data_IF_503316560257
#
_entry.id   IF_503316560257
#
_cell.length_a   1.000
_cell.length_b   1.000
_cell.length_c   1.000
_cell.angle_alpha   90.00
_cell.angle_beta   90.00
_cell.angle_gamma   90.00
#
_symmetry.space_group_name_H-M   'P 1'
#
loop_
_entity.id
_entity.type
_entity.pdbx_description
1 polymer ?
#
# COMPACT_ATOMS: atom_id res chain seq x y z
N UNK A 1 22.67 -5.53 37.55
CA UNK A 1 22.86 -4.75 36.16
C UNK A 1 21.53 -4.88 35.29
N UNK A 2 21.08 -3.54 35.05
CA UNK A 2 19.72 -3.64 33.62
C UNK A 2 20.40 -3.53 32.74
N UNK A 3 19.75 -4.73 31.92
CA UNK A 3 20.50 -5.15 30.61
C UNK A 3 20.05 -3.69 29.59
N UNK A 4 20.84 -3.41 28.89
CA UNK A 4 20.19 -2.00 28.12
C UNK A 4 19.61 -2.58 26.29
N UNK A 5 18.31 -1.85 26.45
CA UNK A 5 17.45 -1.88 25.65
C UNK A 5 18.12 -2.21 24.18
N UNK A 6 18.20 -3.06 23.19
CA UNK A 6 18.03 -3.46 22.07
C UNK A 6 17.34 -1.65 21.36
N UNK A 7 18.45 -1.11 20.76
CA UNK A 7 17.88 0.04 20.01
C UNK A 7 17.70 0.13 18.45
N UNK A 8 18.05 -1.24 17.92
CA UNK A 8 18.37 -0.99 16.06
C UNK A 8 16.93 -1.74 16.09
N UNK A 9 16.42 -1.55 14.63
CA UNK A 9 16.05 -2.07 13.86
C UNK A 9 15.22 -3.73 14.19
N UNK A 10 16.60 -4.07 13.63
CA UNK A 10 16.57 -5.92 14.21
C UNK A 10 17.98 -5.82 14.35
N UNK A 11 18.40 -7.60 14.53
CA UNK A 11 19.19 -8.44 15.32
C UNK A 11 20.76 -7.91 13.95
N UNK A 12 20.42 -8.01 12.66
CA UNK A 12 20.88 -7.87 11.70
C UNK A 12 21.25 -6.17 11.52
N UNK A 13 20.51 -4.73 11.73
CA UNK A 13 20.76 -3.71 11.64
C UNK A 13 20.47 -3.25 12.78
N UNK A 14 21.86 -2.76 13.55
CA UNK A 14 22.09 -1.90 15.15
C UNK A 14 21.69 -0.68 14.91
N UNK A 15 20.98 0.14 13.90
CA UNK A 15 20.97 1.19 13.34
C UNK A 15 18.93 1.43 13.78
N UNK A 16 18.27 2.37 14.57
CA UNK A 16 17.77 3.42 14.46
C UNK A 16 16.85 3.46 13.45
N UNK A 17 15.40 3.90 13.15
CA UNK A 17 15.20 4.00 11.48
C UNK A 17 15.79 5.39 10.90
N UNK A 18 16.01 6.25 12.40
CA UNK A 18 16.21 7.53 11.93
C UNK A 18 17.32 7.52 11.50
N UNK A 19 18.37 6.68 12.02
CA UNK A 19 19.92 6.70 11.65
C UNK A 19 20.01 6.08 10.62
N UNK A 20 19.24 5.52 10.09
CA UNK A 20 19.18 4.61 8.20
C UNK A 20 18.52 5.69 7.34
N UNK A 21 17.92 6.20 7.91
CA UNK A 21 17.15 7.67 6.83
C UNK A 21 18.44 8.42 6.42
N UNK A 22 19.06 8.83 7.62
CA UNK A 22 20.07 10.19 7.26
C UNK A 22 21.13 9.15 6.76
N UNK A 23 21.57 7.95 6.75
CA UNK A 23 22.44 7.60 6.26
C UNK A 23 22.42 7.46 4.46
N UNK A 24 21.27 6.81 4.47
CA UNK A 24 20.78 6.72 3.10
C UNK A 24 20.43 8.05 2.18
N UNK A 25 19.90 8.80 2.76
CA UNK A 25 19.95 10.29 2.30
C UNK A 25 20.89 10.93 1.73
N UNK A 26 22.11 11.17 2.78
CA UNK A 26 23.71 11.91 2.60
C UNK A 26 24.24 11.04 1.87
N UNK A 27 24.12 9.50 1.63
CA UNK A 27 24.89 9.00 0.80
C UNK A 27 24.29 8.27 -0.89
N UNK A 28 23.28 8.90 -0.93
CA UNK A 28 22.61 8.76 -2.03
C UNK A 28 22.05 6.91 -2.42
N UNK A 29 21.97 6.49 -1.01
CA UNK A 29 21.98 5.26 -1.89
C UNK A 29 20.86 4.49 -2.28
N UNK A 30 20.41 3.89 -3.03
CA UNK A 30 19.47 2.94 -4.06
C UNK A 30 19.15 2.05 -3.96
N UNK A 31 20.21 1.06 -3.67
CA UNK A 31 20.08 -0.51 -3.68
C UNK A 31 20.30 -0.67 -2.10
N UNK A 32 19.41 -1.74 -1.65
CA UNK A 32 19.50 -2.67 -0.52
C UNK A 32 21.13 -2.84 -0.02
N UNK A 33 21.71 -3.65 -1.01
CA UNK A 33 23.03 -3.93 -1.21
C UNK A 33 24.11 -3.35 -0.93
N UNK A 34 23.85 -1.71 -1.36
CA UNK A 34 24.62 -0.76 -1.29
C UNK A 34 24.43 0.19 0.33
N UNK A 35 23.00 0.24 1.05
CA UNK A 35 22.92 0.46 2.33
C UNK A 35 23.36 -0.91 3.00
N UNK A 36 23.44 -1.96 2.74
CA UNK A 36 24.16 -2.82 3.68
C UNK A 36 25.41 -2.95 3.77
N UNK A 37 26.19 -2.57 2.45
CA UNK A 37 27.73 -2.25 2.45
C UNK A 37 27.96 -1.10 3.03
N UNK A 38 27.21 -0.15 3.29
CA UNK A 38 27.66 0.93 3.86
C UNK A 38 27.63 1.34 5.40
N UNK A 39 26.68 1.01 5.57
CA UNK A 39 25.96 -0.01 7.37
C UNK A 39 27.48 -0.65 7.86
N UNK A 40 27.39 -1.17 7.14
CA UNK A 40 28.74 -2.46 7.93
C UNK A 40 30.42 -1.65 7.84
N UNK A 41 30.19 -1.23 6.65
CA UNK A 41 31.59 -0.06 6.64
C UNK A 41 31.39 1.01 8.19
N UNK A 42 30.45 1.45 7.94
CA UNK A 42 30.68 2.29 9.75
C UNK A 42 30.36 1.25 11.17
N UNK A 43 30.56 0.22 11.35
CA UNK A 43 30.71 -0.98 12.16
C UNK A 43 30.28 -1.34 13.01
N UNK A 44 28.67 -1.12 12.20
CA UNK A 44 27.50 -1.53 13.13
C UNK A 44 26.96 -3.06 13.07
N UNK A 45 27.37 -3.33 11.82
CA UNK A 45 26.54 -4.98 11.12
C UNK A 45 27.76 -5.94 11.69
N UNK A 46 27.02 -7.09 12.73
CA UNK A 46 28.02 -7.80 12.99
C UNK A 46 27.94 -9.16 12.07
N UNK A 47 27.12 -9.58 11.21
CA UNK A 47 27.35 -10.31 9.63
C UNK A 47 26.76 -10.21 8.82
N UNK A 48 28.16 -9.50 7.76
CA UNK A 48 27.24 -8.96 6.68
C UNK A 48 26.61 -9.71 5.79
N UNK A 49 27.16 -10.76 5.41
CA UNK A 49 26.47 -12.31 4.68
C UNK A 49 25.00 -12.37 5.14
N UNK A 50 24.55 -12.68 6.59
CA UNK A 50 23.43 -12.53 7.41
C UNK A 50 22.75 -11.28 6.96
N UNK A 51 23.25 -10.01 7.15
CA UNK A 51 22.92 -8.96 6.42
C UNK A 51 22.30 -8.56 5.50
N UNK A 52 22.46 -9.10 4.51
CA UNK A 52 22.42 -9.01 2.99
C UNK A 52 21.25 -10.16 2.76
N UNK A 53 21.20 -10.87 3.65
CA UNK A 53 19.79 -12.12 3.70
C UNK A 53 18.50 -11.46 3.85
N UNK A 54 18.95 -10.46 5.01
CA UNK A 54 18.05 -9.75 5.38
C UNK A 54 17.13 -10.51 6.40
N UNK A 55 16.24 -10.18 7.06
CA UNK A 55 14.61 -10.32 8.01
C UNK A 55 13.72 -9.74 7.56
N UNK A 56 12.04 -10.88 7.83
CA UNK A 56 11.09 -9.86 7.96
C UNK A 56 10.77 -8.20 8.60
N UNK A 57 12.19 -7.68 9.68
CA UNK A 57 11.67 -6.13 9.67
C UNK A 57 12.79 -5.62 8.81
N UNK A 58 14.26 -5.89 8.75
CA UNK A 58 15.11 -5.05 8.19
C UNK A 58 15.14 -4.78 6.69
N UNK A 59 14.45 -5.71 6.18
CA UNK A 59 14.17 -5.73 4.45
C UNK A 59 12.86 -4.83 4.12
N UNK A 60 11.98 -4.49 4.39
CA UNK A 60 10.94 -4.02 4.34
C UNK A 60 11.22 -2.38 5.32
N UNK A 61 11.73 -2.56 6.18
CA UNK A 61 12.23 -1.11 6.45
C UNK A 61 13.04 0.06 5.81
N UNK A 62 14.07 -1.04 5.06
CA UNK A 62 14.83 -0.21 4.34
C UNK A 62 14.25 0.31 3.18
N UNK A 63 13.77 -0.84 2.17
CA UNK A 63 12.90 -0.75 1.40
C UNK A 63 11.49 0.46 1.77
N UNK A 64 11.10 0.42 2.79
CA UNK A 64 10.18 1.86 2.51
C UNK A 64 11.21 3.06 2.61
N UNK A 65 12.08 2.98 3.45
CA UNK A 65 12.57 4.17 3.79
C UNK A 65 13.37 4.26 2.18
N UNK A 66 13.88 3.51 0.94
CA UNK A 66 14.56 3.75 -0.35
C UNK A 66 13.24 4.22 -1.12
N UNK A 67 11.72 3.79 -0.94
CA UNK A 67 10.76 3.81 -1.87
C UNK A 67 10.71 5.92 -1.59
N UNK A 68 10.46 5.61 0.06
CA UNK A 68 10.03 7.38 -0.03
C UNK A 68 10.93 8.53 -0.05
N UNK A 69 12.70 7.84 0.01
CA UNK A 69 13.62 9.20 -0.82
C UNK A 69 13.37 8.87 -1.98
N UNK A 70 13.41 8.19 -2.63
CA UNK A 70 13.09 8.05 -4.54
C UNK A 70 12.21 8.05 -5.08
N UNK A 71 11.09 8.18 -4.07
CA UNK A 71 9.59 8.17 -5.01
C UNK A 71 9.59 7.10 -5.94
N UNK A 72 9.96 5.48 -5.43
CA UNK A 72 9.90 4.43 -6.35
C UNK A 72 8.51 3.48 -6.31
N UNK A 73 8.41 2.87 -6.98
CA UNK A 73 7.20 1.74 -6.89
C UNK A 73 7.85 0.74 -6.22
N UNK A 74 6.88 0.34 -5.08
CA UNK A 74 7.84 -0.74 -4.45
C UNK A 74 7.50 -2.03 -4.87
N UNK A 75 6.91 -2.18 -5.83
CA UNK A 75 6.59 -3.40 -6.80
C UNK A 75 7.13 -3.36 -7.84
N UNK A 76 8.10 -3.22 -8.53
CA UNK A 76 9.53 -2.71 -9.60
C UNK A 76 10.48 -2.93 -8.89
N UNK A 77 11.17 -3.79 -10.02
CA UNK A 77 12.41 -4.32 -10.31
C UNK A 77 13.76 -4.84 -8.67
N UNK A 78 14.21 -4.48 -8.19
CA UNK A 78 14.83 -4.71 -6.98
C UNK A 78 13.98 -4.58 -5.43
N UNK A 79 13.52 -3.40 -5.58
CA UNK A 79 12.44 -3.15 -4.82
C UNK A 79 11.06 -4.22 -4.08
N UNK A 80 11.01 -4.72 -4.98
CA UNK A 80 9.77 -5.82 -5.47
C UNK A 80 10.45 -7.10 -4.32
N UNK A 81 11.63 -7.54 -4.42
CA UNK A 81 12.04 -8.63 -3.70
C UNK A 81 12.10 -8.15 -2.03
N UNK A 82 11.76 -6.88 -1.78
CA UNK A 82 12.41 -6.46 -0.34
C UNK A 82 10.81 -6.21 0.35
N UNK A 83 9.78 -6.14 -0.74
CA UNK A 83 8.41 -6.39 0.35
C UNK A 83 8.15 -7.63 0.61
N UNK A 84 6.98 -7.39 1.90
CA UNK A 84 6.40 -8.40 2.34
C UNK A 84 5.13 -8.44 1.64
N UNK A 85 4.36 -10.11 2.13
CA UNK A 85 3.23 -10.65 1.26
C UNK A 85 2.22 -9.16 0.55
N UNK A 86 2.44 -8.16 1.76
CA UNK A 86 1.33 -7.53 1.24
C UNK A 86 1.21 -6.23 -0.21
N UNK A 87 3.08 -5.70 0.01
CA UNK A 87 3.08 -4.66 -0.61
C UNK A 87 3.86 -5.23 -1.74
N UNK A 88 4.11 -6.58 -1.56
CA UNK A 88 4.55 -6.91 -3.05
C UNK A 88 3.16 -7.48 -3.68
N UNK A 89 2.22 -7.87 -3.89
CA UNK A 89 0.94 -7.78 -4.59
C UNK A 89 -0.23 -6.78 -4.83
N UNK A 90 0.15 -5.46 -3.42
CA UNK A 90 -0.36 -4.75 -3.37
C UNK A 90 -1.78 -4.91 -2.97
N UNK A 91 -2.32 -6.27 -2.44
CA UNK A 91 -3.31 -6.65 -1.53
C UNK A 91 -2.85 -7.05 -0.47
N UNK A 92 -3.68 -7.33 0.76
CA UNK A 92 -3.85 -8.14 1.74
C UNK A 92 -4.23 -8.97 2.02
N UNK A 93 -3.41 -10.04 2.60
CA UNK A 93 -3.48 -11.52 2.93
C UNK A 93 -4.76 -11.47 4.01
N UNK A 94 -5.17 -12.53 4.14
CA UNK A 94 -6.73 -12.34 4.98
C UNK A 94 -6.31 -14.08 5.77
N UNK A 95 -7.02 -13.77 6.72
CA UNK A 95 -6.78 -15.47 7.48
C UNK A 95 -6.50 -16.64 7.11
N UNK A 96 -7.48 -16.60 6.03
CA UNK A 96 -8.28 -17.72 5.26
C UNK A 96 -7.05 -17.89 4.22
N UNK A 97 -5.96 -16.94 3.91
CA UNK A 97 -4.78 -17.08 3.03
C UNK A 97 -5.37 -16.58 1.47
N UNK A 98 -6.85 -16.19 1.46
CA UNK A 98 -6.95 -15.05 0.24
C UNK A 98 -6.75 -13.88 0.87
N UNK A 99 -6.76 -13.20 -0.22
CA UNK A 99 -6.59 -11.74 -0.70
C UNK A 99 -7.83 -10.73 -0.55
N UNK A 100 -7.35 -9.44 0.23
CA UNK A 100 -8.38 -8.37 -0.15
C UNK A 100 -7.77 -7.06 -0.93
N UNK A 101 -8.47 -6.77 -1.80
CA UNK A 101 -8.13 -5.34 -2.74
C UNK A 101 -8.96 -4.33 -2.10
N UNK A 102 -8.26 -2.85 -1.99
CA UNK A 102 -8.83 -2.33 -2.22
C UNK A 102 -8.35 -1.05 -2.64
N UNK A 103 -8.94 -0.65 -4.00
CA UNK A 103 -8.74 0.74 -4.56
C UNK A 103 -8.89 2.15 -3.35
N UNK A 104 -7.73 2.77 -4.37
CA UNK A 104 -7.90 4.16 -3.58
C UNK A 104 -8.78 4.96 -3.71
N UNK A 105 -9.48 5.88 -2.33
CA UNK A 105 -10.44 6.66 -2.46
C UNK A 105 -10.53 8.07 -1.96
N UNK A 106 -9.61 8.86 -2.27
CA UNK A 106 -8.97 10.10 -1.43
C UNK A 106 -9.98 10.93 -0.71
N UNK A 107 -10.59 10.98 0.57
CA UNK A 107 -11.45 11.93 1.05
C UNK A 107 -12.66 10.97 1.52
N UNK A 108 -12.60 9.81 0.72
CA UNK A 108 -13.93 8.71 0.67
C UNK A 108 -14.84 9.57 -0.36
N UNK A 109 -14.36 10.42 -1.34
CA UNK A 109 -14.93 10.26 -2.46
C UNK A 109 -15.59 9.56 -3.67
N UNK A 110 -16.00 9.05 -4.13
CA UNK A 110 -16.39 8.03 -4.97
C UNK A 110 -16.81 8.15 -6.19
N UNK A 111 -16.85 8.63 -7.18
CA UNK A 111 -17.93 8.70 -8.62
C UNK A 111 -18.89 7.98 -8.91
N UNK A 112 -19.70 7.60 -9.11
CA UNK A 112 -20.66 6.75 -9.98
C UNK A 112 -20.17 5.65 -11.01
N UNK A 113 -19.29 6.07 -11.62
CA UNK A 113 -18.69 5.03 -12.54
C UNK A 113 -17.57 4.56 -11.74
N UNK A 114 -17.02 4.93 -10.84
CA UNK A 114 -16.02 4.13 -9.98
C UNK A 114 -16.74 3.15 -9.14
N UNK A 115 -17.69 2.90 -8.74
CA UNK A 115 -18.57 2.47 -8.00
C UNK A 115 -19.21 1.42 -8.92
N UNK A 116 -19.37 1.39 -9.88
CA UNK A 116 -19.94 0.60 -10.77
C UNK A 116 -18.72 -0.20 -11.30
N UNK A 117 -17.46 -0.23 -11.43
CA UNK A 117 -16.65 -0.64 -11.56
C UNK A 117 -16.07 -1.23 -10.76
N UNK A 118 -15.53 -1.28 -9.51
CA UNK A 118 -16.06 -1.84 -8.44
C UNK A 118 -16.24 -3.10 -8.04
N UNK A 119 -18.00 -2.55 -8.15
CA UNK A 119 -19.28 -3.31 -8.47
C UNK A 119 -19.13 -4.58 -9.64
N UNK A 120 -18.61 -4.12 -10.56
CA UNK A 120 -18.59 -5.21 -11.67
C UNK A 120 -16.98 -6.36 -11.49
N UNK A 121 -16.24 -5.20 -10.92
CA UNK A 121 -15.01 -6.68 -10.90
C UNK A 121 -15.32 -7.71 -9.53
N UNK A 122 -16.05 -6.78 -8.41
CA UNK A 122 -16.53 -7.94 -7.43
C UNK A 122 -17.77 -8.73 -7.69
N UNK A 123 -18.27 -8.86 -8.64
CA UNK A 123 -19.38 -9.70 -9.53
C UNK A 123 -18.43 -10.75 -10.34
N UNK A 124 -17.69 -10.24 -11.32
CA UNK A 124 -16.85 -10.81 -12.00
C UNK A 124 -15.88 -12.13 -11.26
N UNK A 125 -15.05 -11.48 -10.29
CA UNK A 125 -14.13 -12.19 -9.21
C UNK A 125 -14.91 -13.19 -7.86
N UNK A 126 -16.09 -12.87 -7.84
CA UNK A 126 -16.94 -13.45 -6.92
C UNK A 126 -16.36 -12.88 -5.37
N UNK A 127 -16.40 -11.50 -5.23
CA UNK A 127 -15.79 -11.15 -4.15
C UNK A 127 -16.43 -10.26 -2.86
N UNK A 128 -16.17 -10.92 -1.54
CA UNK A 128 -17.08 -10.21 -0.86
C UNK A 128 -17.25 -8.41 -0.50
N UNK A 129 -17.85 -7.53 -0.66
CA UNK A 129 -17.88 -6.40 -0.28
C UNK A 129 -18.11 -5.48 1.24
N UNK A 130 -17.12 -4.68 1.31
CA UNK A 130 -17.63 -4.15 2.44
C UNK A 130 -16.53 -2.57 2.10
N UNK A 131 -17.86 -1.22 3.03
CA UNK A 131 -17.17 -0.71 3.88
C UNK A 131 -16.48 -0.35 4.60
N UNK A 132 -15.20 -0.20 4.85
CA UNK A 132 -14.10 -0.06 6.12
C UNK A 132 -14.32 0.77 6.47
N UNK A 133 -13.89 1.62 7.81
CA UNK A 133 -13.83 2.35 8.64
C UNK A 133 -12.85 3.65 8.21
N UNK A 134 -11.86 3.25 6.98
CA UNK A 134 -11.35 4.30 6.13
C UNK A 134 -11.68 5.10 5.25
N UNK A 135 -13.38 4.93 5.03
CA UNK A 135 -14.34 5.60 4.47
C UNK A 135 -13.75 5.02 3.29
N UNK A 136 -13.49 3.89 2.50
CA UNK A 136 -13.47 3.27 1.69
C UNK A 136 -14.11 1.97 1.13
N UNK A 137 -13.74 1.43 -0.03
CA UNK A 137 -14.50 -0.07 -0.24
C UNK A 137 -13.77 -0.93 -0.21
N UNK A 138 -13.47 -2.15 0.22
CA UNK A 138 -12.56 -2.85 0.34
C UNK A 138 -13.50 -4.52 -0.59
N UNK A 139 -12.80 -5.22 -0.83
CA UNK A 139 -13.18 -6.34 -2.02
C UNK A 139 -11.95 -7.22 -1.44
N UNK A 140 -13.11 -8.63 -0.94
CA UNK A 140 -12.22 -9.90 -0.24
C UNK A 140 -12.73 -10.96 -1.05
N UNK A 141 -11.93 -12.16 -0.37
CA UNK A 141 -11.94 -13.51 -1.26
C UNK A 141 -11.02 -13.74 -2.35
N UNK A 142 -10.02 -12.89 -2.84
CA UNK A 142 -9.61 -12.57 -4.14
C UNK A 142 -8.18 -13.89 -3.82
N UNK A 143 -7.83 -15.02 -4.67
CA UNK A 143 -6.58 -16.01 -4.97
C UNK A 143 -5.54 -15.27 -5.42
N UNK A 144 -4.69 -14.98 -4.98
CA UNK A 144 -3.33 -14.35 -5.46
C UNK A 144 -3.13 -14.41 -7.07
N UNK A 145 -3.23 -15.81 -7.18
CA UNK A 145 -3.46 -15.42 -8.91
C UNK A 145 -4.59 -14.74 -9.71
N UNK A 146 -5.50 -14.40 -9.20
CA UNK A 146 -6.28 -13.36 -9.90
C UNK A 146 -5.89 -11.70 -9.72
N UNK A 147 -5.14 -11.54 -8.73
CA UNK A 147 -4.78 -9.93 -8.34
C UNK A 147 -4.01 -9.68 -9.33
N UNK A 148 -3.42 -10.10 -10.71
CA UNK A 148 -2.79 -9.46 -11.40
C UNK A 148 -4.11 -8.92 -12.42
N UNK A 149 -5.16 -9.57 -13.02
CA UNK A 149 -6.27 -9.42 -13.71
C UNK A 149 -7.16 -8.06 -12.69
N UNK A 150 -7.40 -8.85 -11.35
CA UNK A 150 -8.03 -7.51 -10.92
C UNK A 150 -7.38 -6.64 -10.53
N UNK A 151 -6.00 -6.05 -11.14
CA UNK A 151 -5.48 -4.79 -10.34
C UNK A 151 -5.73 -4.13 -12.05
N UNK A 152 -5.43 -4.99 -12.61
CA UNK A 152 -5.40 -4.44 -14.41
C UNK A 152 -7.38 -3.59 -14.53
N UNK A 153 -7.72 -4.88 -14.69
CA UNK A 153 -9.12 -3.90 -14.85
C UNK A 153 -9.40 -2.87 -13.65
N UNK A 154 -9.06 -2.64 -12.53
CA UNK A 154 -9.24 -1.43 -11.85
C UNK A 154 -8.13 -0.60 -11.85
N UNK A 155 -7.28 -0.98 -12.41
CA UNK A 155 -6.01 0.33 -12.56
C UNK A 155 -6.70 0.91 -14.35
N UNK A 156 -6.47 0.00 -15.26
CA UNK A 156 -7.53 0.59 -16.68
C UNK A 156 -8.82 0.84 -16.52
N UNK A 157 -9.77 0.74 -15.52
CA UNK A 157 -10.92 0.89 -15.39
C UNK A 157 -11.82 -0.06 -16.11
N UNK A 158 -11.70 -0.71 -16.58
CA UNK A 158 -11.99 -1.70 -17.71
C UNK A 158 -12.53 -3.10 -17.50
N UNK A 159 -14.05 -3.06 -16.72
CA UNK A 159 -14.26 -4.61 -16.80
C UNK A 159 -15.97 -4.41 -17.41
N UNK A 160 -15.99 -5.98 -17.23
CA UNK A 160 -17.40 -6.33 -17.39
C UNK A 160 -17.79 -7.74 -17.05
N UNK A 161 -18.84 -7.72 -16.97
CA UNK A 161 -19.62 -8.88 -16.18
C UNK A 161 -21.18 -9.37 -17.17
N UNK A 162 -21.23 -10.61 -17.60
CA UNK A 162 -22.47 -10.94 -17.99
C UNK A 162 -22.84 -11.87 -16.71
N UNK A 163 -24.24 -11.96 -16.51
CA UNK A 163 -24.89 -12.10 -15.24
C UNK A 163 -24.69 -13.95 -15.43
N UNK A 164 -24.78 -14.55 -14.47
CA UNK A 164 -25.30 -16.10 -14.09
C UNK A 164 -26.78 -16.69 -13.69
N UNK A 165 -26.61 -17.96 -13.90
CA UNK A 165 -27.76 -18.30 -13.34
C UNK A 165 -28.84 -17.83 -12.21
N UNK A 166 -27.94 -16.93 -11.13
CA UNK A 166 -28.32 -16.75 -9.83
C UNK A 166 -27.95 -14.98 -10.41
N UNK A 167 -26.90 -13.79 -10.82
CA UNK A 167 -27.25 -12.38 -10.97
C UNK A 167 -27.85 -12.30 -12.07
N UNK A 168 -28.95 -11.58 -12.07
CA UNK A 168 -29.49 -11.20 -13.41
C UNK A 168 -29.01 -9.80 -13.89
N UNK A 169 -27.77 -9.31 -12.94
CA UNK A 169 -27.17 -7.79 -13.53
C UNK A 169 -26.16 -8.42 -15.05
N UNK A 170 -25.93 -7.55 -15.41
CA UNK A 170 -25.47 -7.46 -17.25
C UNK A 170 -24.42 -5.97 -16.90
N UNK A 171 -23.06 -5.78 -16.73
CA UNK A 171 -22.47 -4.86 -16.47
C UNK A 171 -21.38 -4.52 -17.45
N UNK A 172 -20.78 -3.33 -18.00
CA UNK A 172 -19.81 -3.08 -18.98
C UNK A 172 -19.34 -1.79 -18.35
N UNK A 173 -17.99 -1.20 -17.89
CA UNK A 173 -17.75 0.13 -18.10
C UNK A 173 -16.19 0.18 -18.11
N UNK A 174 -16.41 1.97 -18.63
CA UNK A 174 -15.16 2.17 -19.04
C UNK A 174 -14.91 3.48 -18.06
N UNK A 175 -13.54 3.64 -17.22
CA UNK A 175 -13.66 4.76 -16.45
C UNK A 175 -12.13 5.35 -16.83
N UNK A 176 -11.44 6.05 -15.92
CA UNK A 176 -10.33 6.43 -15.99
C UNK A 176 -9.38 5.90 -14.80
N UNK A 177 -9.91 4.57 -14.58
CA UNK A 177 -9.44 3.29 -13.47
C UNK A 177 -9.07 4.18 -12.26
N UNK A 178 -8.45 3.17 -11.33
CA UNK A 178 -8.44 3.68 -9.66
C UNK A 178 -7.20 3.03 -9.29
N UNK A 179 -6.25 3.49 -8.75
CA UNK A 179 -4.68 3.14 -7.91
C UNK A 179 -5.18 2.29 -7.01
N UNK A 180 -4.12 1.66 -6.39
CA UNK A 180 -4.05 0.79 -4.97
C UNK A 180 -4.42 1.74 -4.04
N UNK A 181 -5.18 1.60 -3.10
CA UNK A 181 -5.54 2.06 -1.45
C UNK A 181 -4.22 1.73 -0.99
N UNK A 182 -3.24 0.90 -1.15
CA UNK A 182 -2.47 0.49 -0.65
C UNK A 182 -2.34 0.04 0.98
N UNK A 183 -3.95 -0.73 1.76
CA UNK A 183 -4.43 -0.66 2.41
C UNK A 183 -3.76 -1.20 4.07
N UNK A 184 -2.76 -1.84 3.97
CA UNK A 184 -1.96 -2.61 4.74
C UNK A 184 -0.41 -2.05 4.69
N UNK A 185 -0.06 -1.29 3.75
CA UNK A 185 1.72 -0.75 3.04
C UNK A 185 1.55 0.15 4.69
N UNK A 186 3.16 0.24 4.64
CA UNK A 186 3.72 1.10 5.51
C UNK A 186 3.90 2.71 5.06
N UNK A 187 3.18 2.84 4.78
CA UNK A 187 2.65 4.33 3.42
C UNK A 187 1.26 4.83 4.11
N UNK A 188 1.13 6.19 3.42
CA UNK A 188 0.03 7.09 3.99
C UNK A 188 -1.08 6.16 3.23
N UNK A 189 -1.98 5.52 4.43
CA UNK A 189 -3.30 4.36 3.72
C UNK A 189 -4.36 5.65 3.61
N UNK A 190 -4.91 6.06 4.21
CA UNK A 190 -6.19 7.06 3.82
C UNK A 190 -6.32 8.23 4.92
N UNK A 191 -6.87 9.34 4.12
CA UNK A 191 -7.18 10.47 4.73
C UNK A 191 -8.81 10.40 4.79
N UNK A 192 -8.91 10.00 5.96
CA UNK A 192 -10.78 10.29 6.57
C UNK A 192 -11.34 11.97 6.33
N UNK A 193 -12.11 12.11 5.50
CA UNK A 193 -13.26 13.62 5.91
C UNK A 193 -14.62 13.57 6.19
N UNK A 194 -15.18 13.81 6.89
CA UNK A 194 -16.46 14.49 7.11
C UNK A 194 -17.00 15.36 5.51
N UNK A 195 -18.08 15.37 5.71
CA UNK A 195 -18.60 16.40 4.43
C UNK A 195 -18.38 17.79 4.21
N UNK A 196 -18.25 18.26 5.88
CA UNK A 196 -17.76 19.58 5.49
C UNK A 196 -18.95 20.50 5.15
N UNK A 197 -18.43 21.86 4.99
CA UNK A 197 -18.79 22.46 4.15
C UNK A 197 -19.60 22.30 3.15
N UNK A 198 -19.19 21.26 2.59
CA UNK A 198 -19.39 20.74 0.65
C UNK A 198 -20.69 20.31 1.03
N UNK A 199 -21.74 19.80 2.21
CA UNK A 199 -22.98 19.28 2.08
C UNK A 199 -23.46 19.17 3.96
N UNK A 200 -22.59 19.29 5.08
CA UNK A 200 -23.15 19.15 6.38
C UNK A 200 -23.91 20.91 6.62
N UNK A 201 -25.28 20.59 7.22
CA UNK A 201 -25.35 21.94 8.09
C UNK A 201 -24.45 22.45 8.76
N UNK A 202 -24.27 21.96 9.61
CA UNK A 202 -23.33 22.66 10.57
C UNK A 202 -21.44 22.28 10.05
N UNK A 203 -21.24 21.72 8.95
CA UNK A 203 -19.82 21.77 8.80
C UNK A 203 -19.13 23.42 8.75
N UNK A 204 -17.99 23.58 9.47
CA UNK A 204 -17.15 24.56 9.82
C UNK A 204 -16.12 25.34 8.61
N UNK A 205 -15.76 24.16 7.81
CA UNK A 205 -14.56 24.84 6.79
C UNK A 205 -14.65 22.99 6.10
N UNK A 206 -13.81 23.25 4.87
CA UNK A 206 -13.54 22.81 3.61
C UNK A 206 -12.92 21.38 4.30
N UNK A 207 -13.09 20.42 5.00
CA UNK A 207 -13.06 19.14 5.57
C UNK A 207 -12.11 17.91 4.15
N UNK A 208 -13.33 18.13 2.87
CA UNK A 208 -13.51 17.15 1.91
C UNK A 208 -12.16 17.56 1.59
N UNK A 209 -11.93 18.72 0.52
CA UNK A 209 -11.06 19.39 -0.26
C UNK A 209 -9.55 19.13 0.46
N UNK A 210 -9.76 19.10 1.93
CA UNK A 210 -8.04 19.50 2.72
C UNK A 210 -8.10 17.60 2.80
N UNK A 211 -8.84 16.93 2.96
CA UNK A 211 -8.54 15.12 3.04
C UNK A 211 -7.82 14.92 1.42
N UNK A 212 -8.79 15.49 0.62
CA UNK A 212 -7.96 15.07 -0.78
C UNK A 212 -6.68 15.77 -1.26
N UNK A 213 -6.59 16.84 -1.12
CA UNK A 213 -4.93 17.33 -0.85
C UNK A 213 -3.76 17.04 -0.66
N UNK A 214 -4.23 15.93 1.27
CA UNK A 214 -3.71 15.52 1.72
C UNK A 214 -3.27 14.00 1.57
N UNK A 215 -4.00 13.35 1.00
CA UNK A 215 -4.19 12.40 0.21
C UNK A 215 -3.56 12.26 -1.00
N UNK A 216 -3.71 13.15 -1.47
CA UNK A 216 -2.95 13.33 -3.03
C UNK A 216 -1.18 13.59 -2.75
N UNK A 217 -1.14 14.45 -1.72
CA UNK A 217 0.05 15.15 -2.00
C UNK A 217 0.88 13.66 -1.02
N UNK A 218 0.71 13.24 -0.06
CA UNK A 218 1.76 12.52 0.33
C UNK A 218 1.40 10.87 0.03
N UNK A 219 0.24 9.95 -0.62
CA UNK A 219 0.12 8.91 -1.55
C UNK A 219 1.47 8.69 -1.82
N UNK A 220 2.17 7.08 -1.58
CA UNK A 220 3.57 6.99 -2.23
C UNK A 220 4.34 6.77 -1.09
N UNK A 221 4.21 8.34 0.11
CA UNK A 221 5.28 8.45 0.89
C UNK A 221 5.04 7.11 2.23
N UNK A 222 6.48 6.61 2.68
CA UNK A 222 6.55 5.73 3.29
C UNK A 222 7.30 5.55 4.48
#
# INVERSE_FOLDING_TARGET
MGKKAFTGISPHFPFTRAELFEIIRVKELKTYEDVVRECARVGKIPDLQAALVGDEVCKPAVASILCTLWYENPTKGDFKDLQDTNDYVLANVQRSGQYSVTPRVCGGEITPQEMILMGTVALKYNLWMKITGAQRVGMFGANIWQLPDIWEELTYGRSSFSGSSDIKVQSRIETDGMESGQAYGKALRAVKSCVGTSWCRFGQQDSVTMAVKLEERYKGFR
#
